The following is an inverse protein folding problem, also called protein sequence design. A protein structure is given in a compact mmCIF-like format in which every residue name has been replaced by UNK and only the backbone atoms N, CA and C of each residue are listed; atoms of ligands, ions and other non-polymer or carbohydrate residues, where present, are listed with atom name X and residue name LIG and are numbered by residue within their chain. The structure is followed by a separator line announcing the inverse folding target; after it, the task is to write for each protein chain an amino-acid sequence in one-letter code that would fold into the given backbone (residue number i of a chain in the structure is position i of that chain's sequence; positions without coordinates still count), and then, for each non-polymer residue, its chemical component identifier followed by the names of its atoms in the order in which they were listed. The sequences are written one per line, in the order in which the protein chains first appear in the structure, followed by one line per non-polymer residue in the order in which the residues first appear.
data_IF_833009911802
#
_entry.id   IF_833009911802
#
_cell.length_a   1.000
_cell.length_b   1.000
_cell.length_c   1.000
_cell.angle_alpha   90.00
_cell.angle_beta   90.00
_cell.angle_gamma   90.00
#
_symmetry.space_group_name_H-M   'P 1'
#
loop_
_entity.id
_entity.type
_entity.pdbx_description
1 polymer ?
#
# COMPACT_ATOMS: atom_id res chain seq x y z
N UNK A 1 -0.36 -42.45 -31.64
CA UNK A 1 -0.02 -42.22 -30.63
C UNK A 1 0.06 -40.64 -30.74
N UNK A 2 1.29 -39.90 -31.59
CA UNK A 2 1.57 -38.68 -31.53
C UNK A 2 0.42 -37.72 -32.23
N UNK A 3 -0.69 -38.28 -33.45
CA UNK A 3 -1.76 -37.66 -33.27
C UNK A 3 -3.11 -37.40 -32.39
N UNK A 4 -2.49 -37.89 -31.02
CA UNK A 4 -3.72 -37.96 -30.08
C UNK A 4 -2.57 -37.03 -29.05
N UNK A 5 -1.86 -37.05 -28.65
CA UNK A 5 -0.82 -35.84 -27.96
C UNK A 5 -0.83 -34.60 -28.48
N UNK A 6 -0.57 -34.23 -29.60
CA UNK A 6 -0.83 -33.28 -29.91
C UNK A 6 -2.08 -32.27 -29.69
N UNK A 7 -3.26 -32.67 -30.35
CA UNK A 7 -4.11 -31.97 -29.65
C UNK A 7 -4.75 -31.97 -28.04
N UNK A 8 -4.15 -33.15 -27.39
CA UNK A 8 -4.29 -32.75 -25.93
C UNK A 8 -3.42 -31.56 -25.40
N UNK A 9 -2.27 -31.68 -26.32
CA UNK A 9 -1.46 -30.67 -25.64
C UNK A 9 -2.07 -29.52 -25.87
N UNK A 10 -2.15 -29.24 -27.37
CA UNK A 10 -2.71 -27.49 -27.23
C UNK A 10 -4.08 -27.48 -26.45
N UNK A 11 -5.07 -28.43 -26.43
CA UNK A 11 -6.27 -28.12 -25.40
C UNK A 11 -5.52 -27.74 -23.98
N UNK A 12 -4.80 -28.47 -23.61
CA UNK A 12 -3.95 -28.31 -22.38
C UNK A 12 -3.10 -27.23 -21.83
N UNK A 13 -2.96 -26.65 -23.21
CA UNK A 13 -2.24 -25.23 -23.09
C UNK A 13 -3.02 -23.98 -23.10
N UNK A 14 -4.07 -24.22 -24.10
CA UNK A 14 -5.58 -23.10 -24.28
C UNK A 14 -5.75 -23.26 -23.39
N UNK A 15 -6.18 -24.46 -22.25
CA UNK A 15 -7.39 -24.29 -21.20
C UNK A 15 -6.26 -23.26 -19.97
N UNK A 16 -5.11 -23.56 -19.83
CA UNK A 16 -4.25 -22.74 -19.12
C UNK A 16 -3.53 -21.20 -19.59
N UNK A 17 -3.26 -21.39 -20.45
CA UNK A 17 -3.09 -19.85 -21.38
C UNK A 17 -3.79 -18.71 -21.32
N UNK A 18 -4.94 -19.33 -21.89
CA UNK A 18 -6.22 -18.17 -21.95
C UNK A 18 -6.47 -17.88 -20.40
N UNK A 19 -7.06 -18.61 -19.39
CA UNK A 19 -7.26 -17.75 -18.31
C UNK A 19 -5.97 -16.84 -17.56
N UNK A 20 -4.56 -17.85 -17.46
CA UNK A 20 -3.64 -16.77 -16.81
C UNK A 20 -3.32 -15.33 -17.73
N UNK A 21 -3.64 -15.65 -18.91
CA UNK A 21 -3.61 -14.12 -19.56
C UNK A 21 -4.02 -13.33 -19.10
N UNK A 22 -5.56 -13.83 -19.47
CA UNK A 22 -6.62 -13.17 -18.52
C UNK A 22 -6.43 -12.34 -17.19
N UNK A 23 -6.14 -13.19 -16.24
CA UNK A 23 -5.62 -12.56 -15.13
C UNK A 23 -4.97 -11.79 -15.04
N UNK A 24 -3.50 -12.06 -16.05
CA UNK A 24 -2.39 -11.03 -15.96
C UNK A 24 -3.06 -9.67 -16.77
N UNK A 25 -3.99 -9.74 -17.29
CA UNK A 25 -4.46 -8.44 -17.95
C UNK A 25 -6.02 -7.80 -16.92
N UNK A 26 -6.25 -8.53 -16.51
CA UNK A 26 -7.09 -7.94 -14.97
C UNK A 26 -6.27 -7.71 -14.00
N UNK A 27 -5.08 -8.06 -14.02
CA UNK A 27 -4.16 -7.31 -12.82
C UNK A 27 -3.82 -6.74 -13.14
N UNK A 28 -3.50 -6.01 -14.63
CA UNK A 28 -2.81 -5.21 -15.45
C UNK A 28 -4.03 -3.68 -15.38
N UNK A 29 -5.09 -4.18 -15.43
CA UNK A 29 -6.32 -3.41 -15.66
C UNK A 29 -6.35 -2.50 -14.14
N UNK A 30 -6.42 -3.60 -12.92
CA UNK A 30 -6.39 -3.26 -11.57
C UNK A 30 -5.06 -2.18 -11.72
N UNK A 31 -4.16 -2.26 -12.01
CA UNK A 31 -2.95 -1.53 -11.57
C UNK A 31 -2.89 -0.04 -12.32
N UNK A 32 -3.81 -0.13 -13.58
CA UNK A 32 -4.41 0.89 -14.16
C UNK A 32 -5.15 2.14 -13.91
N UNK A 33 -5.83 1.54 -12.29
CA UNK A 33 -7.55 1.88 -12.39
C UNK A 33 -8.46 2.07 -13.35
N UNK A 34 -8.54 1.07 -14.15
CA UNK A 34 -9.30 0.93 -15.18
C UNK A 34 -10.45 -0.07 -15.05
N UNK A 35 -11.41 0.21 -14.19
CA UNK A 35 -12.21 -0.56 -13.52
C UNK A 35 -13.62 -0.89 -14.50
N UNK A 36 -13.79 0.09 -15.53
CA UNK A 36 -15.35 0.07 -15.65
C UNK A 36 -15.89 -1.74 -16.36
N UNK A 37 -14.98 -2.47 -16.73
CA UNK A 37 -15.63 -3.62 -17.05
C UNK A 37 -14.50 -4.72 -15.91
N UNK A 38 -15.25 -5.28 -14.89
CA UNK A 38 -14.53 -5.97 -13.69
C UNK A 38 -14.00 -6.60 -14.06
N UNK A 39 -14.74 -7.45 -14.55
CA UNK A 39 -14.33 -9.49 -14.93
C UNK A 39 -15.12 -10.02 -15.90
N UNK A 40 -14.06 -10.11 -16.68
CA UNK A 40 -14.44 -10.92 -18.15
C UNK A 40 -15.10 -12.40 -17.43
N UNK A 41 -16.41 -12.69 -18.17
CA UNK A 41 -17.10 -13.92 -17.64
C UNK A 41 -16.17 -15.59 -18.10
N UNK A 42 -15.38 -16.41 -17.43
CA UNK A 42 -14.70 -17.04 -18.04
C UNK A 42 -15.32 -18.46 -17.17
N UNK A 43 -15.69 -18.98 -18.35
CA UNK A 43 -16.68 -20.60 -17.70
C UNK A 43 -15.81 -21.18 -17.90
N UNK A 44 -14.39 -21.15 -18.50
CA UNK A 44 -13.22 -22.35 -19.25
C UNK A 44 -12.20 -21.88 -18.31
N UNK A 45 -11.43 -23.24 -17.83
CA UNK A 45 -10.07 -23.01 -17.02
C UNK A 45 -9.86 -24.48 -16.00
N UNK A 46 -9.35 -25.21 -15.31
CA UNK A 46 -8.81 -25.80 -14.50
C UNK A 46 -9.56 -25.29 -13.06
N UNK A 47 -9.55 -26.41 -12.34
CA UNK A 47 -10.14 -25.90 -10.91
C UNK A 47 -9.04 -25.13 -10.22
N UNK A 48 -7.79 -25.29 -10.61
CA UNK A 48 -6.75 -24.45 -9.71
C UNK A 48 -6.89 -23.39 -10.38
N UNK A 49 -7.19 -22.74 -11.40
CA UNK A 49 -7.20 -21.37 -11.92
C UNK A 49 -8.48 -20.78 -11.69
N UNK A 50 -9.54 -21.42 -11.63
CA UNK A 50 -10.62 -21.08 -11.03
C UNK A 50 -10.60 -20.27 -9.62
N UNK A 51 -9.71 -21.49 -8.90
CA UNK A 51 -9.73 -21.15 -7.46
C UNK A 51 -8.70 -19.56 -7.08
N UNK A 52 -7.50 -19.80 -7.92
CA UNK A 52 -6.90 -18.92 -8.18
C UNK A 52 -7.52 -17.39 -8.40
N UNK A 53 -8.20 -17.34 -9.40
CA UNK A 53 -9.52 -16.35 -9.98
C UNK A 53 -10.26 -15.98 -8.97
N UNK A 54 -10.71 -16.58 -8.22
CA UNK A 54 -11.87 -16.59 -7.71
C UNK A 54 -11.13 -15.81 -6.39
N UNK A 55 -10.27 -16.14 -5.71
CA UNK A 55 -9.12 -16.05 -4.55
C UNK A 55 -8.82 -14.11 -5.19
N UNK A 56 -8.47 -14.14 -6.28
CA UNK A 56 -7.77 -12.80 -6.23
C UNK A 56 -9.10 -11.71 -6.77
N UNK A 57 -10.58 -12.20 -7.19
CA UNK A 57 -11.32 -11.71 -7.35
C UNK A 57 -12.30 -11.25 -5.74
N UNK A 58 -12.07 -12.15 -4.78
CA UNK A 58 -12.65 -11.38 -3.42
C UNK A 58 -11.32 -11.01 -2.37
N UNK A 59 -10.34 -10.23 -3.08
CA UNK A 59 -9.33 -9.63 -2.43
C UNK A 59 -9.28 -8.41 -3.22
N UNK A 60 -9.52 -8.56 -4.33
CA UNK A 60 -10.17 -6.94 -4.99
C UNK A 60 -11.22 -6.12 -4.57
N UNK A 61 -12.13 -7.14 -4.61
CA UNK A 61 -13.76 -6.44 -4.09
C UNK A 61 -13.55 -6.34 -2.58
N UNK A 62 -12.58 -7.03 -1.84
CA UNK A 62 -12.24 -6.88 -0.06
C UNK A 62 -11.58 -4.93 -0.27
N UNK A 63 -10.56 -5.28 -0.63
CA UNK A 63 -10.07 -3.80 -1.23
C UNK A 63 -10.74 -2.25 -1.64
N UNK A 64 -11.56 -2.57 -2.64
CA UNK A 64 -12.50 -2.07 -2.82
C UNK A 64 -13.60 -1.21 -2.09
N UNK A 65 -14.41 -2.27 -1.55
CA UNK A 65 -15.15 -2.22 -0.20
C UNK A 65 -14.41 -1.49 0.91
N UNK A 66 -13.37 -1.55 1.42
CA UNK A 66 -12.21 -0.86 2.43
C UNK A 66 -12.32 0.48 2.09
N UNK A 67 -11.78 0.89 1.08
CA UNK A 67 -11.54 2.12 0.72
C UNK A 67 -12.47 3.02 0.76
N UNK A 68 -13.63 2.02 -0.15
CA UNK A 68 -15.57 2.64 -0.19
C UNK A 68 -15.56 3.40 0.93
N UNK A 69 -15.03 2.38 1.73
CA UNK A 69 -16.37 2.91 3.67
C UNK A 69 -15.18 3.41 4.20
N UNK A 70 -14.02 3.59 4.29
CA UNK A 70 -12.92 4.68 4.07
C UNK A 70 -13.31 6.38 4.15
N UNK A 71 -13.13 6.37 2.62
CA UNK A 71 -13.52 7.69 1.87
C UNK A 71 -15.12 8.05 2.79
N UNK A 72 -15.95 7.25 3.00
CA UNK A 72 -17.19 7.57 3.12
C UNK A 72 -17.06 7.94 4.80
N UNK A 73 -16.14 8.16 5.31
CA UNK A 73 -16.04 7.75 6.73
C UNK A 73 -16.46 6.69 8.10
N UNK A 74 -16.80 5.38 7.04
CA UNK A 74 -17.68 4.07 7.92
C UNK A 74 -16.19 3.06 8.01
N UNK A 75 -15.49 4.00 9.31
CA UNK A 75 -14.32 3.46 9.46
C UNK A 75 -14.42 2.48 10.33
N UNK A 76 -15.57 1.76 10.87
CA UNK A 76 -15.79 0.52 11.65
C UNK A 76 -15.43 -0.16 10.68
N UNK A 77 -16.43 -0.33 9.54
CA UNK A 77 -16.55 -1.21 8.08
C UNK A 77 -15.20 -1.17 7.57
N UNK A 78 -14.57 -0.25 7.37
CA UNK A 78 -12.93 0.32 6.89
C UNK A 78 -12.64 -1.20 7.90
N UNK A 79 -12.34 -0.52 9.00
CA UNK A 79 -11.62 -1.36 10.16
C UNK A 79 -11.57 -2.97 9.39
N UNK A 80 -12.75 -3.16 10.02
CA UNK A 80 -12.97 -4.97 9.83
C UNK A 80 -12.88 -5.64 8.79
N UNK A 81 -13.03 -4.84 7.24
CA UNK A 81 -13.24 -5.23 5.98
C UNK A 81 -11.69 -5.42 5.73
N UNK A 82 -10.42 -4.73 6.28
CA UNK A 82 -9.28 -4.19 6.08
C UNK A 82 -8.48 -5.32 7.40
N UNK A 83 -8.65 -5.17 8.15
CA UNK A 83 -8.48 -6.56 9.06
C UNK A 83 -8.96 -7.91 9.00
N UNK A 84 -10.10 -8.57 8.01
CA UNK A 84 -10.08 -9.60 7.66
C UNK A 84 -9.02 -10.11 5.85
N UNK A 85 -8.84 -8.36 5.44
CA UNK A 85 -7.69 -8.82 4.16
C UNK A 85 -6.44 -9.36 4.34
N UNK A 86 -6.03 -8.47 5.36
CA UNK A 86 -4.97 -8.62 6.17
C UNK A 86 -5.18 -10.23 6.82
N UNK A 87 -6.03 -10.75 7.60
CA UNK A 87 -5.82 -12.28 7.35
C UNK A 87 -5.71 -13.24 6.50
N UNK A 88 -6.37 -12.81 5.62
CA UNK A 88 -7.01 -13.53 4.58
C UNK A 88 -4.95 -13.59 4.04
N UNK A 89 -4.95 -12.39 4.08
CA UNK A 89 -2.81 -12.57 3.29
C UNK A 89 -2.12 -12.85 3.71
N UNK A 90 -2.16 -12.91 5.13
CA UNK A 90 -0.98 -13.58 6.20
C UNK A 90 -1.56 -15.29 5.64
N UNK A 91 -2.51 -16.11 5.97
CA UNK A 91 -3.26 -17.61 5.53
C UNK A 91 -2.57 -17.95 4.16
N UNK A 92 -2.38 -17.01 3.25
CA UNK A 92 -1.93 -16.93 2.03
C UNK A 92 -0.27 -16.96 1.89
N UNK A 93 0.51 -16.68 2.63
CA UNK A 93 2.06 -15.85 3.15
C UNK A 93 2.31 -15.76 2.19
N UNK A 94 1.58 -14.18 1.36
CA UNK A 94 1.39 -13.09 0.74
C UNK A 94 2.18 -12.06 1.00
N UNK A 95 3.44 -12.03 1.50
CA UNK A 95 4.10 -11.01 2.48
C UNK A 95 4.29 -9.34 1.37
N UNK A 96 3.86 -9.32 -0.08
CA UNK A 96 3.99 -8.40 -0.86
C UNK A 96 2.48 -7.65 0.30
N UNK A 97 1.06 -8.45 -0.07
CA UNK A 97 0.15 -8.13 0.24
C UNK A 97 -0.22 -7.63 1.84
N UNK A 98 0.73 -8.30 2.28
CA UNK A 98 0.34 -8.29 4.44
C UNK A 98 1.08 -6.85 3.90
N UNK A 99 2.53 -6.46 3.24
CA UNK A 99 2.97 -5.03 3.37
C UNK A 99 1.83 -3.81 3.16
N UNK A 100 1.36 -4.15 1.93
CA UNK A 100 0.26 -3.07 1.72
C UNK A 100 -0.77 -3.08 2.67
N UNK A 101 -1.28 -4.02 3.12
CA UNK A 101 -2.34 -4.14 3.95
C UNK A 101 -2.16 -3.46 5.35
N UNK A 102 -0.66 -4.17 6.11
CA UNK A 102 -0.47 -3.24 6.90
C UNK A 102 -0.44 -2.09 6.97
N UNK A 103 0.46 -1.28 5.74
CA UNK A 103 0.73 0.46 5.45
C UNK A 103 -1.17 0.90 5.59
N UNK A 104 -2.08 0.47 4.82
CA UNK A 104 -3.31 0.78 4.66
C UNK A 104 -4.21 0.41 6.31
N UNK A 105 -3.92 -0.01 7.03
CA UNK A 105 -4.24 -0.26 8.20
C UNK A 105 -3.47 0.80 9.53
N UNK A 106 -2.38 0.92 9.07
CA UNK A 106 -1.37 2.13 10.15
C UNK A 106 -2.20 3.65 9.49
N UNK A 107 -2.55 3.65 8.40
CA UNK A 107 -3.24 5.01 8.43
C UNK A 107 -4.61 5.10 8.24
N UNK A 108 -5.48 3.88 8.41
CA UNK A 108 -6.51 3.68 9.08
C UNK A 108 -6.55 3.92 10.57
N UNK A 109 -5.36 3.65 11.29
CA UNK A 109 -5.36 3.96 12.95
C UNK A 109 -5.33 5.56 13.24
N UNK A 110 -4.26 5.92 12.04
CA UNK A 110 -3.72 7.22 12.24
C UNK A 110 -5.46 8.10 11.75
N UNK A 111 -6.60 7.92 11.08
CA UNK A 111 -7.68 8.71 11.11
C UNK A 111 -8.51 8.31 12.13
N UNK A 112 -8.67 7.18 12.96
CA UNK A 112 -9.59 6.49 13.57
C UNK A 112 -8.98 7.40 15.08
N UNK A 113 -7.39 8.00 15.32
CA UNK A 113 -6.66 8.31 16.11
C UNK A 113 -7.44 9.89 16.30
N UNK A 114 -7.07 10.72 14.93
CA UNK A 114 -7.80 12.10 14.80
C UNK A 114 -9.38 11.99 14.95
N UNK A 115 -10.09 11.44 14.57
CA UNK A 115 -11.32 10.99 14.86
C UNK A 115 -11.33 11.15 16.43
N UNK A 116 -10.66 10.98 16.92
CA UNK A 116 -11.01 10.88 18.64
C UNK A 116 -10.95 11.85 19.31
N UNK A 117 -9.49 12.66 18.56
CA UNK A 117 -8.83 13.74 19.47
C UNK A 117 -10.03 14.62 18.90
N UNK A 118 -10.66 14.70 17.45
CA UNK A 118 -11.72 15.71 17.18
C UNK A 118 -12.84 15.59 18.19
N UNK A 119 -13.56 14.72 18.14
CA UNK A 119 -14.62 13.93 18.96
C UNK A 119 -14.36 13.86 20.68
N UNK A 120 -12.77 14.15 21.06
CA UNK A 120 -12.81 13.57 22.97
C UNK A 120 -13.18 12.21 22.83
N UNK A 121 -13.39 11.50 21.96
CA UNK A 121 -14.06 10.05 22.02
C UNK A 121 -12.79 9.07 23.03
N UNK A 122 -13.23 8.47 24.16
CA UNK A 122 -12.04 7.59 24.85
C UNK A 122 -11.68 6.42 23.85
N UNK A 123 -12.57 5.92 22.84
CA UNK A 123 -12.51 4.79 22.18
C UNK A 123 -13.70 5.03 21.14
N UNK A 124 -13.10 4.05 19.87
CA UNK A 124 -13.94 4.20 18.80
C UNK A 124 -13.84 2.56 18.38
N UNK A 125 -15.22 1.86 18.23
CA UNK A 125 -15.06 0.65 17.81
C UNK A 125 -14.56 -0.17 18.68
N UNK A 126 -15.12 0.11 20.02
CA UNK A 126 -14.33 -0.64 21.38
C UNK A 126 -12.66 -0.61 21.38
N UNK A 127 -12.13 -0.18 20.44
CA UNK A 127 -10.81 0.45 20.51
C UNK A 127 -10.27 1.63 21.25
N UNK A 128 -9.44 1.64 22.27
CA UNK A 128 -9.34 2.61 23.24
C UNK A 128 -8.22 3.61 22.41
N UNK A 129 -7.74 4.63 22.35
CA UNK A 129 -6.86 5.56 22.28
C UNK A 129 -5.41 4.69 21.83
N UNK A 130 -5.05 4.57 23.32
CA UNK A 130 -3.64 3.91 23.34
C UNK A 130 -3.32 2.10 22.53
N UNK A 131 -4.53 1.98 22.07
CA UNK A 131 -4.89 0.68 21.30
C UNK A 131 -4.40 0.85 20.08
N UNK A 132 -5.42 2.31 19.56
CA UNK A 132 -4.84 2.70 18.55
C UNK A 132 -3.55 3.33 18.27
N UNK A 133 -3.38 3.48 18.71
CA UNK A 133 -1.28 4.30 18.64
C UNK A 133 -0.73 2.91 18.68
N UNK A 134 -0.43 1.74 19.45
CA UNK A 134 -0.07 0.51 19.71
C UNK A 134 0.11 -0.14 18.26
N UNK A 135 -1.80 -0.43 17.94
CA UNK A 135 -1.71 -1.16 16.21
C UNK A 135 -0.69 -0.26 15.29
N UNK A 136 -1.10 1.25 15.17
CA UNK A 136 -0.45 2.02 13.76
C UNK A 136 0.72 1.65 13.89
N UNK A 137 1.80 1.69 14.88
CA UNK A 137 2.98 1.82 15.14
C UNK A 137 3.35 0.15 14.71
N UNK A 138 2.46 -0.81 14.97
CA UNK A 138 2.89 -2.24 14.85
C UNK A 138 2.76 -2.28 12.95
N UNK A 139 1.56 -1.95 12.62
CA UNK A 139 1.50 -2.20 11.37
C UNK A 139 2.02 -1.55 10.08
N UNK A 140 3.02 0.08 10.71
CA UNK A 140 3.84 0.62 9.87
C UNK A 140 5.10 0.01 9.86
N UNK A 141 5.62 -0.67 11.06
CA UNK A 141 6.84 -1.20 10.98
C UNK A 141 6.61 -2.51 10.49
N UNK A 142 5.82 -3.64 10.14
CA UNK A 142 5.52 -4.68 9.33
C UNK A 142 5.59 -4.16 8.36
N UNK A 143 5.27 -2.81 7.26
CA UNK A 143 4.81 -2.53 6.16
C UNK A 143 6.04 -2.49 5.66
N UNK A 144 7.26 -1.73 6.68
CA UNK A 144 8.28 -0.77 6.57
C UNK A 144 9.11 -2.33 6.28
N UNK A 145 9.30 -3.26 7.27
CA UNK A 145 9.96 -4.14 7.06
C UNK A 145 10.36 -5.33 5.88
N UNK A 146 8.51 -5.63 5.57
CA UNK A 146 8.28 -6.28 4.43
C UNK A 146 8.42 -5.35 2.92
N UNK A 147 8.48 -3.91 3.05
CA UNK A 147 8.74 -3.45 1.83
C UNK A 147 10.65 -3.45 1.58
N UNK A 148 11.44 -3.14 2.54
CA UNK A 148 12.73 -3.07 2.56
C UNK A 148 13.31 -4.53 2.37
N UNK A 149 12.91 -5.55 2.87
CA UNK A 149 13.12 -7.08 2.18
C UNK A 149 12.82 -7.84 0.76
N UNK A 150 11.67 -7.22 0.55
CA UNK A 150 11.47 -7.05 -0.82
C UNK A 150 12.49 -6.07 -1.94
N UNK A 151 12.49 -4.35 -1.70
CA UNK A 151 13.55 -3.98 -1.98
C UNK A 151 14.76 -4.15 -2.27
N UNK A 152 15.17 -4.70 -1.14
CA UNK A 152 16.53 -5.38 -1.06
C UNK A 152 16.38 -7.05 -2.27
N UNK A 153 15.63 -7.93 -2.34
CA UNK A 153 15.37 -8.78 -3.22
C UNK A 153 15.30 -8.24 -4.73
N UNK A 154 15.11 -7.26 -5.10
CA UNK A 154 14.81 -6.97 -6.40
C UNK A 154 16.12 -6.10 -6.51
N UNK A 155 16.54 -5.47 -5.86
CA UNK A 155 18.18 -5.16 -6.31
C UNK A 155 19.22 -6.08 -6.28
N UNK A 156 18.94 -7.54 -5.37
CA UNK A 156 20.34 -8.14 -5.49
C UNK A 156 19.79 -9.05 -7.02
N UNK A 157 18.62 -9.32 -7.58
CA UNK A 157 18.12 -9.36 -8.53
C UNK A 157 18.05 -8.88 -9.63
N UNK A 158 18.19 -7.86 -9.75
CA UNK A 158 17.73 -6.98 -10.91
C UNK A 158 18.82 -5.36 -10.97
N UNK A 159 19.64 -5.25 -9.71
CA UNK A 159 20.76 -3.76 -9.57
C UNK A 159 19.63 -2.84 -9.45
N UNK A 160 20.35 -1.66 -9.46
CA UNK A 160 19.46 -0.61 -9.49
C UNK A 160 18.87 -0.46 -11.25
N UNK A 161 17.71 -0.60 -10.94
CA UNK A 161 16.23 -0.72 -12.10
C UNK A 161 15.39 -0.08 -11.99
N UNK A 162 14.41 0.02 -13.16
CA UNK A 162 13.60 0.73 -13.55
C UNK A 162 12.53 0.32 -11.94
N UNK A 163 12.26 -1.08 -11.91
CA UNK A 163 11.76 -1.56 -10.94
C UNK A 163 11.75 -1.14 -9.48
N UNK A 164 13.60 -1.38 -9.27
CA UNK A 164 13.93 -1.02 -8.01
C UNK A 164 13.40 0.60 -7.58
N UNK A 165 13.18 1.34 -8.46
CA UNK A 165 13.19 2.95 -8.24
C UNK A 165 11.71 2.93 -8.47
N UNK A 166 11.02 1.84 -8.86
CA UNK A 166 9.03 1.77 -8.65
C UNK A 166 8.82 1.83 -7.14
N UNK A 167 10.03 0.74 -6.97
CA UNK A 167 9.45 0.04 -5.52
C UNK A 167 10.20 0.33 -4.11
N UNK A 168 11.08 1.52 -4.41
CA UNK A 168 11.75 2.57 -3.57
C UNK A 168 10.87 3.80 -3.16
N UNK A 169 10.03 4.03 -4.63
CA UNK A 169 8.57 4.69 -4.30
C UNK A 169 7.73 4.49 -3.46
N UNK A 170 7.57 2.97 -3.43
CA UNK A 170 6.84 2.38 -2.74
C UNK A 170 7.20 2.16 -1.25
N UNK A 171 8.47 2.03 -1.02
CA UNK A 171 9.04 2.21 0.11
C UNK A 171 8.64 3.89 1.30
N UNK A 172 9.26 3.99 0.13
CA UNK A 172 9.05 6.17 0.53
C UNK A 172 8.00 6.09 0.94
N UNK A 173 7.16 6.02 0.31
CA UNK A 173 5.57 6.45 0.96
C UNK A 173 5.09 5.36 2.47
N UNK A 174 5.57 4.66 2.30
CA UNK A 174 5.25 3.90 4.31
C UNK A 174 6.23 4.56 5.00
N UNK A 175 7.32 5.23 4.75
CA UNK A 175 8.02 6.03 5.82
C UNK A 175 7.49 7.04 6.00
N UNK A 176 7.21 7.75 4.86
CA UNK A 176 6.05 9.02 4.84
C UNK A 176 4.66 8.87 5.82
N UNK A 177 4.06 8.07 5.94
CA UNK A 177 2.91 7.60 6.46
C UNK A 177 3.09 7.57 8.10
N UNK A 178 4.14 6.41 8.03
CA UNK A 178 4.75 6.34 9.47
C UNK A 178 5.13 7.72 9.83
N UNK A 179 6.10 8.02 9.39
CA UNK A 179 6.24 9.72 10.29
C UNK A 179 5.50 10.47 10.48
N UNK A 180 4.54 10.14 9.56
CA UNK A 180 2.73 11.36 9.66
C UNK A 180 2.12 11.01 11.09
N UNK A 181 2.08 9.32 10.98
CA UNK A 181 1.40 8.79 12.50
C UNK A 181 2.27 9.29 13.87
N UNK A 182 3.76 8.88 13.35
CA UNK A 182 4.41 9.10 14.53
C UNK A 182 4.22 10.49 15.00
N UNK A 183 4.70 11.35 14.19
CA UNK A 183 4.55 12.70 14.50
C UNK A 183 3.07 13.20 15.18
N UNK A 184 2.32 13.32 14.31
CA UNK A 184 0.61 13.08 14.99
C UNK A 184 0.21 12.45 16.21
N UNK A 185 0.90 11.46 16.73
CA UNK A 185 0.32 10.64 17.76
C UNK A 185 1.24 10.80 19.36
N UNK A 186 2.86 11.42 18.77
CA UNK A 186 3.94 11.81 19.87
C UNK A 186 3.12 11.54 21.39
N UNK A 187 2.87 12.52 21.37
CA UNK A 187 2.02 13.39 22.45
C UNK A 187 1.39 12.45 23.51
N UNK A 188 0.62 11.53 22.98
CA UNK A 188 -0.13 10.78 23.49
C UNK A 188 0.34 9.40 23.80
N UNK A 189 1.83 8.96 23.62
CA UNK A 189 2.68 8.08 24.00
C UNK A 189 2.96 7.98 24.98
N UNK A 190 3.62 6.67 25.27
CA UNK A 190 4.66 6.18 26.71
C UNK A 190 5.59 6.89 26.75
N UNK A 191 6.82 6.87 25.77
CA UNK A 191 7.82 7.50 25.11
C UNK A 191 7.51 8.55 24.23
N UNK A 192 7.12 9.88 24.36
CA UNK A 192 6.96 10.78 23.22
C UNK A 192 8.24 11.07 22.25
N UNK A 193 9.11 11.51 22.88
CA UNK A 193 10.79 11.98 22.40
C UNK A 193 11.00 10.84 21.59
N UNK A 194 11.23 9.13 21.53
CA UNK A 194 11.37 8.43 20.42
C UNK A 194 10.69 8.37 19.39
N UNK A 195 9.12 8.42 19.68
CA UNK A 195 8.68 8.42 18.63
C UNK A 195 8.31 9.44 17.72
N UNK A 196 8.94 11.29 18.54
CA UNK A 196 9.15 12.48 18.10
C UNK A 196 10.47 11.94 16.28
N UNK A 197 11.45 11.86 17.70
CA UNK A 197 12.82 11.60 16.88
C UNK A 197 12.63 10.38 15.95
N UNK A 198 12.05 9.06 15.93
CA UNK A 198 12.13 8.35 14.96
C UNK A 198 10.97 9.31 13.72
N UNK A 199 9.81 9.74 14.01
CA UNK A 199 9.02 10.56 12.69
C UNK A 199 10.16 11.76 12.25
N UNK A 200 10.60 12.23 12.66
CA UNK A 200 11.74 12.95 11.89
C UNK A 200 12.81 12.15 11.09
N UNK A 201 13.04 11.07 11.89
CA UNK A 201 14.12 10.37 10.61
C UNK A 201 13.41 9.57 9.73
N UNK A 202 12.29 9.17 9.92
CA UNK A 202 11.09 8.73 8.59
C UNK A 202 10.76 9.25 7.61
N UNK A 203 10.46 11.10 8.25
CA UNK A 203 10.43 12.25 7.56
C UNK A 203 11.98 12.28 6.01
N UNK A 204 13.10 12.06 6.66
CA UNK A 204 14.66 12.58 5.70
C UNK A 204 14.07 11.41 5.34
N UNK A 205 14.59 10.39 5.65
CA UNK A 205 14.41 8.65 4.74
C UNK A 205 13.77 8.66 3.77
N UNK A 206 12.16 9.17 3.85
CA UNK A 206 11.15 9.21 2.53
C UNK A 206 11.79 10.28 1.85
N UNK A 207 12.19 11.81 2.12
CA UNK A 207 12.95 12.48 1.46
C UNK A 207 14.41 12.00 0.45
N UNK A 208 14.83 11.35 1.23
CA UNK A 208 16.29 10.84 0.50
C UNK A 208 15.91 9.76 -0.61
N UNK A 209 15.01 8.90 -0.69
CA UNK A 209 14.29 7.80 -1.49
C UNK A 209 13.67 8.91 -2.58
N UNK A 210 12.68 9.84 -1.83
CA UNK A 210 12.25 10.96 -3.32
C UNK A 210 12.99 11.50 -4.22
N UNK A 211 13.94 11.97 -3.44
CA UNK A 211 14.93 12.23 -4.61
C UNK A 211 15.94 11.37 -5.14
N UNK A 212 16.38 10.31 -4.82
CA UNK A 212 16.89 9.55 -5.24
C UNK A 212 16.19 8.47 -6.64
N UNK A 213 14.66 8.36 -6.45
CA UNK A 213 13.94 8.29 -7.55
C UNK A 213 14.03 9.07 -8.53
N UNK A 214 14.03 10.23 -8.31
CA UNK A 214 13.48 11.76 -8.87
C UNK A 214 15.13 11.68 -10.05
N UNK A 215 16.48 11.48 -9.11
CA UNK A 215 17.54 11.87 -9.89
C UNK A 215 17.89 10.88 -10.94
N UNK A 216 18.27 9.24 -10.38
CA UNK A 216 18.30 8.70 -11.42
C UNK A 216 17.09 8.24 -12.09
N UNK A 217 15.46 8.60 -12.50
CA UNK A 217 14.70 8.10 -12.62
C UNK A 217 14.70 8.85 -14.44
N UNK A 218 15.19 10.06 -14.78
CA UNK A 218 15.26 10.93 -15.52
C UNK A 218 16.03 9.70 -16.58
N UNK A 219 17.30 9.20 -15.60
CA UNK A 219 18.70 8.37 -16.40
C UNK A 219 18.36 6.59 -17.07
N UNK A 220 17.58 6.46 -16.15
CA UNK A 220 17.05 5.24 -16.17
C UNK A 220 15.55 5.08 -17.57
N UNK A 221 14.85 6.22 -17.88
CA UNK A 221 14.11 6.06 -18.28
C UNK A 221 12.73 5.88 -17.79
N UNK A 222 12.71 6.56 -16.74
CA UNK A 222 11.77 6.41 -15.79
C UNK A 222 10.95 7.63 -16.20
N UNK A 223 10.24 7.74 -17.44
CA UNK A 223 8.89 8.71 -17.78
C UNK A 223 7.87 8.16 -16.83
N UNK A 224 8.12 8.25 -15.45
CA UNK A 224 6.99 8.17 -14.40
C UNK A 224 5.54 8.89 -15.11
N UNK A 225 4.40 8.16 -14.99
CA UNK A 225 3.12 8.81 -15.42
C UNK A 225 3.36 10.48 -14.37
N UNK A 226 3.26 11.22 -15.60
CA UNK A 226 3.48 12.75 -14.81
C UNK A 226 2.67 12.94 -13.60
N UNK A 227 1.45 12.58 -13.85
CA UNK A 227 0.11 12.47 -13.24
C UNK A 227 0.18 11.78 -11.67
N UNK A 228 0.88 10.44 -11.90
CA UNK A 228 1.80 9.88 -10.84
C UNK A 228 2.51 10.53 -9.79
N UNK A 229 3.39 10.70 -10.50
CA UNK A 229 4.13 11.74 -9.66
C UNK A 229 4.07 13.21 -8.92
N UNK A 230 3.37 13.90 -9.80
CA UNK A 230 2.01 15.03 -9.54
C UNK A 230 1.45 14.67 -7.94
N UNK A 231 0.28 13.26 -8.74
CA UNK A 231 -0.19 13.11 -7.05
C UNK A 231 0.30 12.62 -6.13
N UNK A 232 1.78 12.15 -5.98
CA UNK A 232 2.54 11.95 -5.39
C UNK A 232 2.77 12.76 -4.15
N UNK A 233 3.45 13.58 -4.99
CA UNK A 233 4.20 15.17 -4.46
C UNK A 233 3.00 16.16 -3.49
N UNK A 234 1.31 15.95 -4.40
CA UNK A 234 0.82 16.48 -3.66
C UNK A 234 0.12 15.77 -2.20
N UNK A 235 0.08 14.53 -2.50
CA UNK A 235 0.07 14.10 -1.46
C UNK A 235 1.14 14.05 -0.05
N UNK A 236 2.40 14.66 -0.48
CA UNK A 236 3.58 15.13 0.27
C UNK A 236 3.02 16.25 0.93
N UNK A 237 2.82 17.30 -0.02
CA UNK A 237 2.76 18.46 0.45
C UNK A 237 1.12 18.56 1.40
N UNK A 238 0.28 18.24 1.68
CA UNK A 238 -0.93 17.88 2.04
C UNK A 238 -0.36 17.19 3.32
N UNK A 239 0.42 16.26 3.54
CA UNK A 239 0.68 15.63 4.79
C UNK A 239 1.63 16.49 5.62
N UNK A 240 2.27 17.46 4.63
CA UNK A 240 3.22 18.10 5.51
C UNK A 240 2.90 19.41 6.01
N UNK A 241 1.94 20.36 5.25
CA UNK A 241 1.02 21.53 5.20
C UNK A 241 -0.02 20.71 6.58
N UNK A 242 -0.46 19.25 6.87
CA UNK A 242 -0.80 19.26 8.22
C UNK A 242 0.01 19.34 9.48
N UNK A 243 1.29 18.71 9.12
CA UNK A 243 2.27 18.44 10.08
C UNK A 243 2.50 20.65 10.63
N UNK A 244 2.28 21.07 9.40
CA UNK A 244 3.35 22.71 10.16
C UNK A 244 1.75 23.10 10.97
N UNK A 245 0.53 22.58 10.90
CA UNK A 245 -0.78 23.28 11.79
C UNK A 245 -0.34 22.53 13.15
N UNK A 246 0.68 21.29 12.95
CA UNK A 246 0.19 20.99 14.33
C UNK A 246 1.56 21.59 15.07
N UNK A 247 2.24 22.30 14.63
CA UNK A 247 3.20 23.60 15.04
C UNK A 247 4.58 22.69 15.09
N UNK A 248 4.94 22.17 13.38
CA UNK A 248 6.07 21.75 13.55
C UNK A 248 6.67 22.57 12.16
N UNK A 249 7.81 22.71 12.24
CA UNK A 249 8.74 23.63 10.96
C UNK A 249 8.29 22.93 9.85
N UNK A 250 9.03 23.59 8.81
CA UNK A 250 8.70 23.25 7.23
C UNK A 250 10.27 22.15 7.38
N UNK A 251 10.21 20.55 7.33
CA UNK A 251 11.34 20.27 6.80
C UNK A 251 12.21 20.10 5.06
N UNK A 252 10.87 20.62 4.66
CA UNK A 252 10.82 20.54 3.20
C UNK A 252 10.87 21.57 2.62
N UNK A 253 10.67 22.97 3.37
CA UNK A 253 10.31 23.93 2.06
C UNK A 253 9.41 24.10 1.79
N UNK A 254 8.61 23.78 1.83
CA UNK A 254 7.20 24.04 1.11
C UNK A 254 6.64 25.49 1.25
N UNK A 255 7.02 25.98 2.06
CA UNK A 255 6.46 27.21 1.90
C UNK A 255 7.42 28.33 1.17
N UNK A 256 8.66 27.82 0.44
CA UNK A 256 9.26 27.92 -0.77
C UNK A 256 8.81 27.58 -1.96
N UNK A 257 7.71 26.71 -1.61
CA UNK A 257 6.68 26.23 -2.96
C UNK A 257 5.82 27.02 -3.55
N UNK A 258 5.37 27.79 -3.01
CA UNK A 258 4.07 28.86 -2.90
C UNK A 258 4.82 30.25 -3.14
#
# INVERSE_FOLDING_TARGET
ALAVLIPLSAWISISLTVPVTQLSKLVANINRNQTHNEFPDISRGSREVARVRSTFYRLYKLIRVANTAFYSGELDRAYKTMHDALLLFTKLENKKAIGIASNNMGNLMLTMYRAMKQTSAPTLFDISRKKVIHKGSSYFKAAIEMGEEALQKINDEEGFSINYLIFMQQVSNRYFNRALFLLTVHKDRFEPDDAYSQGLVDLSTCKDMDREVVDNGDNEGFKGDKDVYFELLMGRIKGLLHMMKLGYDDPWGIEELF
#
